data_IF_034828733439
#
_entry.id   IF_034828733439
#
_cell.length_a   1.000
_cell.length_b   1.000
_cell.length_c   1.000
_cell.angle_alpha   90.00
_cell.angle_beta   90.00
_cell.angle_gamma   90.00
#
_symmetry.space_group_name_H-M   'P 1'
#
loop_
_entity.id
_entity.type
_entity.pdbx_description
1 polymer ?
#
# COMPACT_ATOMS: atom_id res chain seq x y z
N UNK A 1 12.46 -24.38 3.86
CA UNK A 1 11.98 -24.24 3.17
C UNK A 1 11.74 -23.28 3.51
N UNK A 2 11.60 -22.96 3.42
CA UNK A 2 10.45 -22.64 3.36
C UNK A 2 9.90 -21.48 3.55
N UNK A 3 9.63 -21.30 4.04
CA UNK A 3 9.32 -20.29 4.46
C UNK A 3 9.28 -19.23 3.97
N UNK A 4 8.84 -18.70 4.32
CA UNK A 4 9.51 -18.28 3.91
C UNK A 4 8.57 -17.03 3.38
N UNK A 5 7.26 -17.30 2.82
CA UNK A 5 7.12 -16.38 1.71
C UNK A 5 6.52 -15.07 2.59
N UNK A 6 6.43 -14.68 3.63
CA UNK A 6 5.67 -13.71 4.07
C UNK A 6 7.05 -12.66 4.32
N UNK A 7 8.16 -13.10 4.41
CA UNK A 7 9.15 -12.23 4.42
C UNK A 7 9.60 -11.76 2.78
N UNK A 8 9.37 -12.53 1.86
CA UNK A 8 9.39 -11.56 0.90
C UNK A 8 8.58 -10.96 0.08
N UNK A 9 7.90 -10.22 0.94
CA UNK A 9 6.81 -9.29 0.14
C UNK A 9 6.62 -8.25 0.91
N UNK A 10 6.93 -7.29 0.46
CA UNK A 10 7.04 -6.27 0.44
C UNK A 10 5.71 -5.19 -0.12
N UNK A 11 5.30 -4.50 0.89
CA UNK A 11 3.78 -3.34 0.99
C UNK A 11 4.12 -2.19 0.58
N UNK A 12 3.41 -1.75 -0.54
CA UNK A 12 4.60 -0.26 -0.75
C UNK A 12 2.96 1.04 -1.13
N UNK A 13 3.78 1.92 -1.09
CA UNK A 13 2.24 2.59 -1.47
C UNK A 13 2.98 3.36 -2.39
N UNK A 14 2.15 3.91 -3.77
CA UNK A 14 2.20 4.22 -4.50
C UNK A 14 1.22 5.29 -5.28
N UNK A 15 1.77 6.12 -5.67
CA UNK A 15 0.90 7.20 -6.00
C UNK A 15 1.19 7.32 -7.64
N UNK A 16 -0.06 7.69 -8.21
CA UNK A 16 -0.01 7.98 -10.28
C UNK A 16 -0.79 9.64 -10.23
N UNK A 17 -0.39 9.93 -11.42
CA UNK A 17 -1.28 10.94 -11.64
C UNK A 17 -2.50 11.19 -11.91
N UNK A 18 -3.03 11.92 -11.83
CA UNK A 18 -5.25 11.73 -11.80
C UNK A 18 -5.03 11.59 -13.09
N UNK A 19 -6.32 10.98 -13.97
CA UNK A 19 -7.02 11.26 -15.09
C UNK A 19 -6.86 12.43 -15.75
N UNK A 20 -6.50 12.71 -17.17
CA UNK A 20 -5.88 11.52 -17.83
C UNK A 20 -4.21 10.87 -17.90
N UNK A 21 -3.59 11.71 -16.80
CA UNK A 21 -2.07 11.06 -17.06
C UNK A 21 -1.81 9.93 -16.52
N UNK A 22 -1.99 9.51 -15.54
CA UNK A 22 -2.12 8.03 -14.94
C UNK A 22 -0.47 7.66 -14.89
N UNK A 23 0.17 8.51 -14.46
CA UNK A 23 1.74 7.70 -14.59
C UNK A 23 2.44 7.68 -13.39
N UNK A 24 2.86 6.68 -13.29
CA UNK A 24 3.35 6.76 -11.86
C UNK A 24 4.37 8.16 -11.67
N UNK A 25 4.15 8.47 -10.25
CA UNK A 25 4.76 9.43 -9.72
C UNK A 25 6.15 9.70 -9.00
N UNK A 26 5.29 8.31 -8.10
CA UNK A 26 6.39 8.06 -6.83
C UNK A 26 5.67 6.61 -5.91
N UNK A 27 6.93 6.35 -5.36
CA UNK A 27 6.54 5.19 -4.25
C UNK A 27 7.12 5.44 -2.95
N UNK A 28 6.96 4.70 -2.12
CA UNK A 28 7.69 4.70 -0.99
C UNK A 28 6.85 3.25 0.08
N UNK A 29 8.05 2.46 0.26
CA UNK A 29 7.80 1.57 1.04
C UNK A 29 7.44 1.50 2.22
N UNK A 30 6.04 0.36 2.91
CA UNK A 30 5.68 0.89 3.85
C UNK A 30 6.37 -0.27 5.06
N UNK A 31 7.34 -0.18 5.00
CA UNK A 31 8.23 -1.01 5.75
C UNK A 31 7.91 -1.11 7.77
N UNK A 32 7.03 0.23 8.00
CA UNK A 32 7.39 0.66 9.60
C UNK A 32 5.28 0.14 9.93
N UNK A 33 4.94 -0.22 9.32
CA UNK A 33 3.54 -0.66 9.42
C UNK A 33 3.52 -2.44 9.40
N UNK A 34 2.40 -2.89 10.21
CA UNK A 34 2.93 -4.20 10.38
C UNK A 34 1.68 -4.44 9.15
N UNK A 35 1.65 -6.38 8.53
CA UNK A 35 0.73 -6.90 7.75
C UNK A 35 -0.34 -6.64 8.37
N UNK A 36 -0.62 -7.05 10.05
CA UNK A 36 -1.78 -6.84 10.30
C UNK A 36 -2.68 -5.44 10.62
N UNK A 37 -1.75 -4.97 10.93
CA UNK A 37 -2.27 -3.65 10.55
C UNK A 37 -3.12 -2.98 9.62
N UNK A 38 -2.18 -3.33 8.61
CA UNK A 38 -2.52 -3.24 7.60
C UNK A 38 -4.12 -3.64 7.00
N UNK A 39 -4.07 -4.94 7.35
CA UNK A 39 -4.86 -5.99 6.84
C UNK A 39 -6.59 -5.17 8.08
N UNK A 40 -6.07 -4.89 9.00
CA UNK A 40 -7.36 -4.23 9.95
C UNK A 40 -7.45 -2.51 9.02
N UNK A 41 -6.91 -2.10 8.76
CA UNK A 41 -6.98 -0.88 7.84
C UNK A 41 -8.05 -0.91 6.39
N UNK A 42 -7.64 -2.18 6.18
CA UNK A 42 -8.25 -1.82 4.67
C UNK A 42 -9.36 -3.21 4.14
N UNK A 43 -8.88 -3.98 5.52
CA UNK A 43 -10.03 -5.20 5.43
C UNK A 43 -10.36 -6.03 4.09
N UNK A 44 -9.39 -6.69 3.61
CA UNK A 44 -9.28 -7.44 2.27
C UNK A 44 -10.56 -8.55 2.35
N UNK A 45 -10.98 -8.97 1.29
CA UNK A 45 -11.45 -10.05 1.08
C UNK A 45 -10.99 -11.19 1.52
N UNK A 46 -11.86 -12.09 1.82
CA UNK A 46 -11.79 -13.45 2.53
C UNK A 46 -10.63 -13.88 1.22
N UNK A 47 -10.22 -14.11 0.38
CA UNK A 47 -9.81 -14.59 -0.64
C UNK A 47 -8.51 -14.43 -1.15
N UNK A 48 -8.18 -12.76 -0.51
CA UNK A 48 -7.07 -12.12 -0.07
C UNK A 48 -6.40 -11.92 1.28
N UNK A 49 -7.00 -12.70 2.35
CA UNK A 49 -6.38 -12.24 3.67
C UNK A 49 -4.81 -11.69 3.73
N UNK A 50 -3.84 -11.63 3.29
CA UNK A 50 -2.60 -10.68 3.17
C UNK A 50 -2.50 -9.94 2.25
N UNK A 51 -3.35 -9.55 1.64
CA UNK A 51 -3.62 -8.48 0.99
C UNK A 51 -2.17 -8.49 0.11
N UNK A 52 -2.33 -9.23 -0.72
CA UNK A 52 -1.67 -9.62 -2.05
C UNK A 52 -1.79 -8.45 -3.46
N UNK A 53 -3.37 -7.88 -2.94
CA UNK A 53 -3.23 -7.29 -4.38
C UNK A 53 -3.33 -6.00 -4.34
N UNK A 54 -3.49 -5.30 -5.14
CA UNK A 54 -3.53 -3.79 -5.05
C UNK A 54 -4.55 -3.19 -4.17
N UNK A 55 -4.54 -2.39 -3.64
CA UNK A 55 -6.13 -1.96 -3.02
C UNK A 55 -6.02 -0.50 -3.20
N UNK A 56 -7.19 0.33 -3.45
CA UNK A 56 -6.88 1.60 -3.46
C UNK A 56 -6.85 2.49 -2.05
N UNK A 57 -5.81 3.65 -1.33
CA UNK A 57 -6.35 4.21 -1.22
C UNK A 57 -7.37 5.20 -0.72
N UNK A 58 -8.29 5.25 0.13
CA UNK A 58 -9.13 6.29 0.54
C UNK A 58 -9.12 7.24 1.89
N UNK A 59 -10.11 8.34 2.19
CA UNK A 59 -9.39 9.51 2.88
C UNK A 59 -9.11 8.73 4.55
N UNK A 60 -10.22 7.58 4.75
CA UNK A 60 -10.54 7.15 6.07
C UNK A 60 -8.84 6.46 6.52
N UNK A 61 -8.04 5.95 5.33
CA UNK A 61 -6.77 5.44 5.29
C UNK A 61 -5.59 6.02 5.68
N UNK A 62 -5.92 7.62 5.30
CA UNK A 62 -4.71 8.35 5.22
C UNK A 62 -4.27 8.93 6.29
N UNK A 63 -4.73 8.78 6.99
CA UNK A 63 -4.41 8.65 8.87
C UNK A 63 -2.97 8.24 9.20
N UNK A 64 -3.40 6.89 9.22
CA UNK A 64 -2.32 5.75 9.37
C UNK A 64 -1.21 5.63 8.81
N UNK A 65 -1.62 5.60 7.01
CA UNK A 65 -0.97 5.72 6.19
C UNK A 65 0.69 6.88 5.96
N UNK A 66 0.03 7.65 6.67
CA UNK A 66 1.08 9.32 6.57
C UNK A 66 1.81 8.97 7.74
N UNK A 67 1.25 8.33 9.10
CA UNK A 67 2.51 7.59 10.01
C UNK A 67 3.71 6.98 9.54
N UNK A 68 3.35 6.24 8.36
CA UNK A 68 4.68 5.26 7.93
C UNK A 68 5.10 5.70 6.63
N UNK A 69 4.82 7.08 5.96
CA UNK A 69 5.49 7.66 4.80
C UNK A 69 6.04 8.68 5.28
N UNK A 70 6.71 9.33 4.62
CA UNK A 70 7.38 10.95 4.70
C UNK A 70 6.67 11.42 3.43
N UNK A 71 6.26 10.78 2.43
CA UNK A 71 5.48 11.56 1.64
C UNK A 71 4.13 12.30 1.72
N UNK A 72 3.80 13.46 1.76
CA UNK A 72 2.74 14.09 2.41
C UNK A 72 1.58 13.68 0.88
N UNK A 73 0.89 12.40 1.91
CA UNK A 73 -0.26 12.03 1.09
C UNK A 73 -1.22 13.05 0.76
N UNK A 74 -1.93 13.02 -0.63
CA UNK A 74 -2.76 14.33 -1.13
C UNK A 74 -3.84 13.34 -1.74
N UNK A 75 -4.78 13.03 -1.50
CA UNK A 75 -5.51 12.61 -2.78
C UNK A 75 -6.17 13.13 -3.17
N UNK A 76 -6.27 14.52 -3.78
CA UNK A 76 -6.63 15.46 -4.39
C UNK A 76 -5.64 15.65 -5.47
N UNK A 77 -4.45 15.18 -5.02
CA UNK A 77 -3.32 15.99 -6.11
C UNK A 77 -3.13 14.24 -6.88
N UNK A 78 -3.05 13.37 -6.07
CA UNK A 78 -2.50 12.38 -6.86
C UNK A 78 -3.78 10.87 -6.26
N UNK A 79 -3.36 9.88 -7.71
CA UNK A 79 -4.60 8.26 -6.77
C UNK A 79 -3.32 8.09 -6.21
N UNK A 80 -3.44 7.20 -4.99
CA UNK A 80 -2.83 6.41 -3.98
C UNK A 80 -3.37 4.92 -3.95
N UNK A 81 -2.59 3.77 -3.98
CA UNK A 81 -2.09 2.41 -3.80
C UNK A 81 -1.70 2.16 -2.90
N UNK A 82 -1.79 0.53 -2.40
CA UNK A 82 -1.15 0.24 -1.35
C UNK A 82 -0.89 -1.41 -2.64
N UNK A 83 0.10 -1.46 -2.73
CA UNK A 83 1.03 -2.77 -3.72
C UNK A 83 1.80 -3.76 -3.15
N UNK A 84 1.80 -4.77 -3.27
CA UNK A 84 2.39 -5.94 -3.01
C UNK A 84 3.52 -6.24 -3.69
N UNK A 85 4.84 -6.53 -3.70
CA UNK A 85 5.49 -6.79 -4.39
C UNK A 85 6.60 -7.92 -4.22
N UNK A 86 6.92 -9.40 -4.30
CA UNK A 86 7.67 -10.08 -4.14
C UNK A 86 9.26 -9.45 -4.18
N UNK A 87 10.40 -9.65 -2.95
CA UNK A 87 11.42 -9.10 -2.77
C UNK A 87 12.36 -10.19 -3.29
N UNK A 88 12.06 -11.61 -3.29
CA UNK A 88 12.67 -12.95 -2.19
C UNK A 88 13.61 -13.66 -4.12
#
# INVERSE_FOLDING_TARGET
MELLSEDQVERVLEWYEKDPGEALVGDEPLDTIPLADLVALFRPDAEDPEMHLVYEVEPREVERLQQAVQHRIDLDAHDYFVAAYRTG
#
